data_IF_995562783833
#
_entry.id   IF_995562783833
#
_cell.length_a   1.000
_cell.length_b   1.000
_cell.length_c   1.000
_cell.angle_alpha   90.00
_cell.angle_beta   90.00
_cell.angle_gamma   90.00
#
_symmetry.space_group_name_H-M   'P 1'
#
loop_
_entity.id
_entity.type
_entity.pdbx_description
1 polymer ?
#
# COMPACT_ATOMS: atom_id res chain seq x y z
N UNK A 1 3.65 1.56 -12.52
CA UNK A 1 3.64 3.13 -13.37
C UNK A 1 4.17 4.13 -12.89
N UNK A 2 5.03 4.80 -12.54
CA UNK A 2 5.27 6.20 -11.70
C UNK A 2 3.80 6.92 -11.79
N UNK A 3 3.31 7.28 -11.12
CA UNK A 3 2.36 8.48 -10.90
C UNK A 3 1.21 8.04 -10.38
N UNK A 4 0.15 8.61 -9.89
CA UNK A 4 -1.50 8.35 -10.17
C UNK A 4 -2.20 8.15 -11.24
N UNK A 5 -2.29 7.76 -11.87
CA UNK A 5 -3.05 7.72 -13.09
C UNK A 5 -4.57 7.54 -13.15
N UNK A 6 -4.97 9.03 -13.00
CA UNK A 6 -6.56 9.30 -13.06
C UNK A 6 -6.62 9.93 -13.97
N UNK A 7 -8.16 9.85 -14.72
CA UNK A 7 -8.51 11.00 -15.67
C UNK A 7 -8.86 12.34 -15.01
N UNK A 8 -8.24 13.12 -15.31
CA UNK A 8 -8.13 14.43 -14.69
C UNK A 8 -9.60 15.36 -15.01
N UNK A 9 -9.96 15.14 -16.03
CA UNK A 9 -11.43 16.19 -16.49
C UNK A 9 -12.20 14.95 -16.13
N UNK A 10 -12.32 13.93 -15.37
CA UNK A 10 -13.28 13.25 -14.45
C UNK A 10 -13.83 13.49 -13.56
N UNK A 11 -15.31 13.19 -12.79
CA UNK A 11 -15.34 13.57 -11.62
C UNK A 11 -15.19 12.13 -10.58
N UNK A 12 -14.84 12.31 -9.15
CA UNK A 12 -14.44 11.33 -8.19
C UNK A 12 -15.74 10.09 -8.97
N UNK A 13 -16.72 10.19 -8.77
CA UNK A 13 -17.87 8.95 -9.03
C UNK A 13 -17.68 8.84 -10.64
N UNK A 14 -17.66 8.97 -11.61
CA UNK A 14 -16.90 8.64 -13.04
C UNK A 14 -15.85 8.10 -12.79
N UNK A 15 -14.88 8.28 -12.01
CA UNK A 15 -13.50 7.91 -12.46
C UNK A 15 -13.49 6.54 -11.49
N UNK A 16 -14.36 5.84 -10.70
CA UNK A 16 -14.36 4.73 -9.91
C UNK A 16 -15.45 3.55 -10.80
N UNK A 17 -16.46 4.73 -11.22
CA UNK A 17 -17.37 4.10 -12.58
C UNK A 17 -16.55 3.31 -13.77
N UNK A 18 -15.30 3.93 -14.18
CA UNK A 18 -14.74 3.36 -15.19
C UNK A 18 -14.01 2.11 -14.60
N UNK A 19 -13.47 1.77 -13.00
CA UNK A 19 -13.12 0.97 -12.34
C UNK A 19 -14.21 -0.48 -12.51
N UNK A 20 -15.46 0.30 -12.43
CA UNK A 20 -16.65 -0.95 -12.40
C UNK A 20 -17.18 -1.43 -13.48
N UNK A 21 -16.73 -0.58 -14.46
CA UNK A 21 -17.18 -1.09 -16.05
C UNK A 21 -16.92 -2.58 -16.57
N UNK A 22 -15.91 -3.11 -15.88
CA UNK A 22 -15.40 -4.59 -15.99
C UNK A 22 -16.19 -5.30 -14.85
N UNK A 23 -17.10 -5.29 -14.04
CA UNK A 23 -17.20 -5.82 -12.33
C UNK A 23 -18.60 -6.24 -12.74
N UNK A 24 -19.46 -5.73 -13.44
CA UNK A 24 -20.89 -6.28 -13.06
C UNK A 24 -22.29 -5.89 -13.74
N UNK A 25 -22.89 -5.43 -12.81
CA UNK A 25 -24.51 -5.41 -13.35
C UNK A 25 -24.65 -3.82 -12.73
N UNK A 26 -25.37 -2.88 -13.56
CA UNK A 26 -25.67 -1.70 -12.53
C UNK A 26 -25.69 -1.19 -11.20
N UNK A 27 -26.70 -2.46 -11.12
CA UNK A 27 -27.01 -2.64 -9.20
C UNK A 27 -25.84 -2.85 -8.68
N UNK A 28 -24.91 -3.86 -8.67
CA UNK A 28 -23.91 -3.82 -8.29
C UNK A 28 -22.93 -2.97 -8.55
N UNK A 29 -22.78 -2.40 -9.37
CA UNK A 29 -21.73 -1.33 -9.52
C UNK A 29 -22.22 -0.52 -8.15
N UNK A 30 -23.48 0.57 -8.51
CA UNK A 30 -24.13 0.77 -7.42
C UNK A 30 -23.85 0.42 -5.88
N UNK A 31 -24.26 -0.77 -5.60
CA UNK A 31 -23.17 -1.41 -4.25
C UNK A 31 -21.95 -0.84 -3.98
N UNK A 32 -21.24 -1.39 -5.23
CA UNK A 32 -19.93 -1.20 -4.81
C UNK A 32 -19.06 0.34 -4.53
N UNK A 33 -20.06 1.26 -5.13
CA UNK A 33 -19.26 2.38 -5.15
C UNK A 33 -19.97 3.40 -3.49
N UNK A 34 -21.31 2.70 -3.10
CA UNK A 34 -21.41 2.69 -1.40
C UNK A 34 -20.68 2.33 -0.88
N UNK A 35 -19.96 0.92 -1.01
CA UNK A 35 -18.90 0.60 -0.38
C UNK A 35 -18.15 1.29 0.01
N UNK A 36 -17.39 1.41 -1.21
CA UNK A 36 -16.40 2.66 -1.50
C UNK A 36 -15.90 3.65 -0.78
N UNK A 37 -17.38 4.33 -1.00
CA UNK A 37 -17.89 5.51 -0.18
C UNK A 37 -17.70 5.37 1.42
N UNK A 38 -17.89 4.22 1.89
CA UNK A 38 -17.93 3.94 3.08
C UNK A 38 -15.88 3.72 4.09
N UNK A 39 -15.18 3.04 2.38
CA UNK A 39 -14.09 3.32 2.94
C UNK A 39 -13.41 4.53 3.41
N UNK A 40 -13.58 5.57 1.97
CA UNK A 40 -12.99 6.58 1.99
C UNK A 40 -14.20 8.01 1.84
N UNK A 41 -15.27 7.94 3.33
CA UNK A 41 -15.72 8.73 3.66
C UNK A 41 -15.02 10.70 2.62
N UNK A 42 -13.91 10.97 2.61
CA UNK A 42 -13.70 12.20 1.80
C UNK A 42 -14.08 11.84 0.61
N UNK A 43 -14.04 10.94 -0.20
CA UNK A 43 -14.54 10.78 -1.33
C UNK A 43 -15.92 11.01 -1.68
N UNK A 44 -16.62 9.89 -0.45
CA UNK A 44 -18.28 10.58 -0.84
C UNK A 44 -18.70 12.12 -0.40
N UNK A 45 -17.78 13.20 -0.19
CA UNK A 45 -18.01 14.25 0.06
C UNK A 45 -17.55 15.50 -1.25
N UNK A 46 -16.42 14.02 -1.78
CA UNK A 46 -15.82 14.80 -3.61
C UNK A 46 -16.29 14.25 -4.45
N UNK A 47 -17.48 13.36 -4.28
CA UNK A 47 -17.96 12.21 -5.62
C UNK A 47 -17.87 13.26 -7.03
N UNK A 48 -18.22 14.58 -6.94
CA UNK A 48 -19.00 15.55 -7.79
C UNK A 48 -17.72 16.15 -8.33
N UNK A 49 -16.71 16.77 -7.74
CA UNK A 49 -15.02 17.26 -7.63
C UNK A 49 -14.12 16.41 -9.16
N UNK A 50 -13.97 17.79 -9.76
CA UNK A 50 -12.84 16.87 -11.30
C UNK A 50 -11.69 16.24 -10.19
N UNK A 51 -11.31 15.19 -10.41
CA UNK A 51 -9.74 14.07 -9.90
C UNK A 51 -9.15 15.23 -10.01
N UNK A 52 -8.94 15.90 -11.22
CA UNK A 52 -7.38 17.02 -11.24
C UNK A 52 -7.10 18.13 -10.14
N UNK A 53 -8.43 18.44 -9.89
CA UNK A 53 -8.48 19.43 -8.38
C UNK A 53 -8.05 18.45 -6.56
N UNK A 54 -8.11 17.12 -7.08
CA UNK A 54 -8.06 16.61 -5.88
C UNK A 54 -6.27 16.62 -4.65
N UNK A 55 -6.52 17.05 -3.89
CA UNK A 55 -5.20 16.79 -2.87
C UNK A 55 -4.45 15.45 -3.57
N UNK A 56 -2.83 15.18 -3.65
CA UNK A 56 -1.95 14.15 -3.55
C UNK A 56 -2.99 12.83 -2.59
N UNK A 57 -3.66 13.43 -0.99
CA UNK A 57 -3.74 11.82 -0.58
C UNK A 57 -5.85 11.28 -1.21
N UNK A 58 -6.13 12.26 -1.46
CA UNK A 58 -7.58 11.81 -2.11
C UNK A 58 -7.33 11.76 -3.72
N UNK A 59 -6.23 11.83 -4.63
CA UNK A 59 -6.44 10.84 -5.65
C UNK A 59 -5.29 9.31 -5.31
N UNK A 60 -4.69 9.31 -3.96
CA UNK A 60 -4.35 8.31 -3.61
C UNK A 60 -5.56 7.12 -3.28
N UNK A 61 -6.20 7.87 -2.52
CA UNK A 61 -7.48 7.33 -2.39
C UNK A 61 -8.54 6.77 -2.94
N UNK A 62 -8.77 7.84 -4.22
CA UNK A 62 -9.10 7.18 -5.28
C UNK A 62 -8.63 6.35 -6.28
N UNK A 63 -7.55 6.38 -6.32
CA UNK A 63 -6.69 4.89 -7.16
C UNK A 63 -7.16 3.47 -6.38
N UNK A 64 -7.00 3.42 -5.22
CA UNK A 64 -7.15 2.56 -4.12
C UNK A 64 -8.95 2.05 -4.33
N UNK A 65 -9.50 2.83 -4.26
CA UNK A 65 -11.09 3.01 -4.68
C UNK A 65 -10.98 2.31 -5.93
N UNK A 66 -10.41 3.00 -6.86
CA UNK A 66 -10.80 2.05 -8.33
C UNK A 66 -10.34 0.84 -8.23
N UNK A 67 -9.30 0.25 -7.97
CA UNK A 67 -8.85 -0.82 -7.72
C UNK A 67 -10.36 -1.85 -7.33
N UNK A 68 -10.24 -1.12 -6.03
CA UNK A 68 -11.14 -2.29 -5.05
C UNK A 68 -12.68 -2.04 -5.82
N UNK A 69 -12.91 -1.79 -6.72
CA UNK A 69 -14.38 -1.71 -7.50
C UNK A 69 -14.43 -2.85 -8.21
N UNK A 70 -13.10 -3.21 -8.51
CA UNK A 70 -13.28 -4.64 -9.71
C UNK A 70 -12.93 -5.70 -8.71
N UNK A 71 -13.13 -5.74 -7.28
CA UNK A 71 -13.46 -6.84 -6.55
C UNK A 71 -12.02 -7.89 -6.88
N UNK A 72 -11.01 -7.51 -6.96
CA UNK A 72 -9.88 -8.27 -7.04
C UNK A 72 -10.02 -9.20 -6.00
N UNK A 73 -9.02 -10.32 -6.17
CA UNK A 73 -8.21 -11.45 -5.31
C UNK A 73 -7.39 -11.09 -4.91
N UNK A 74 -6.05 -9.69 -5.23
CA UNK A 74 -5.02 -9.12 -5.19
C UNK A 74 -4.98 -7.59 -5.76
N UNK A 75 -4.58 -7.19 -4.48
CA UNK A 75 -4.13 -5.83 -5.07
C UNK A 75 -2.77 -5.86 -4.75
N UNK A 76 -2.27 -4.78 -5.47
CA UNK A 76 -0.71 -4.44 -5.54
C UNK A 76 -0.57 -2.86 -5.13
N UNK A 77 0.17 -2.28 -4.24
CA UNK A 77 0.03 -1.15 -3.23
C UNK A 77 1.78 -0.71 -4.00
N UNK A 78 2.36 0.03 -5.08
CA UNK A 78 3.69 0.30 -4.70
C UNK A 78 3.87 1.79 -4.06
N UNK A 79 4.68 1.70 -3.23
CA UNK A 79 4.80 3.45 -2.42
C UNK A 79 3.88 4.10 -2.78
N UNK A 80 2.24 3.69 -1.95
CA UNK A 80 1.36 4.32 -1.70
C UNK A 80 1.18 5.46 -0.86
N UNK A 81 2.49 5.58 0.28
CA UNK A 81 2.74 6.58 1.68
C UNK A 81 3.48 7.61 0.04
N UNK A 82 4.25 7.25 -0.88
CA UNK A 82 4.68 8.59 -1.22
C UNK A 82 4.28 9.70 -1.76
N UNK A 83 4.54 11.26 -1.67
CA UNK A 83 4.82 12.41 -1.59
C UNK A 83 3.11 12.91 -0.44
N UNK A 84 2.78 11.86 0.15
CA UNK A 84 1.90 12.72 1.23
C UNK A 84 2.71 12.58 2.76
N UNK A 85 1.65 13.54 3.38
CA UNK A 85 1.84 14.10 4.99
C UNK A 85 1.49 13.14 5.75
N UNK A 86 2.25 12.78 6.83
CA UNK A 86 2.55 11.27 7.72
C UNK A 86 0.77 11.36 8.44
N UNK A 87 0.07 12.34 8.25
CA UNK A 87 -1.26 12.29 8.79
C UNK A 87 -2.28 11.25 7.88
N UNK A 88 -1.95 11.76 6.01
CA UNK A 88 -2.51 11.09 5.18
C UNK A 88 -2.12 9.77 5.55
N UNK A 89 -0.76 9.46 5.27
CA UNK A 89 -0.35 8.02 5.63
C UNK A 89 -0.79 7.03 6.20
N UNK A 90 -0.89 7.53 7.66
CA UNK A 90 -1.77 6.94 8.83
C UNK A 90 -3.03 6.62 8.29
N UNK A 91 -3.52 7.41 7.84
CA UNK A 91 -4.94 7.24 7.60
C UNK A 91 -5.46 6.58 6.37
N UNK A 92 -4.42 6.46 5.17
CA UNK A 92 -4.67 5.65 3.90
C UNK A 92 -3.97 3.88 4.64
N UNK A 93 -2.90 3.91 4.95
CA UNK A 93 -2.37 2.72 5.42
C UNK A 93 -3.78 1.60 6.91
N UNK A 94 -4.12 2.81 7.61
CA UNK A 94 -5.89 2.24 8.34
C UNK A 94 -6.52 1.49 7.40
N UNK A 95 -7.14 2.26 6.17
CA UNK A 95 -7.96 1.97 5.34
C UNK A 95 -7.47 0.47 4.65
N UNK A 96 -6.40 1.08 4.54
CA UNK A 96 -5.67 -0.80 3.41
C UNK A 96 -5.77 -1.68 4.30
N UNK A 97 -5.22 -1.87 5.83
CA UNK A 97 -5.60 -2.98 6.84
C UNK A 97 -7.36 -2.88 7.13
N UNK A 98 -7.76 -2.03 6.88
CA UNK A 98 -9.14 -2.71 7.26
C UNK A 98 -10.19 -3.37 5.75
N UNK A 99 -9.59 -2.95 4.54
CA UNK A 99 -10.30 -3.40 3.47
C UNK A 99 -9.60 -4.69 3.45
N UNK A 100 -8.17 -5.01 3.87
CA UNK A 100 -7.70 -6.43 3.37
C UNK A 100 -8.47 -7.39 4.80
N UNK A 101 -8.68 -6.97 6.20
CA UNK A 101 -9.68 -7.75 7.03
C UNK A 101 -11.22 -7.72 6.85
N UNK A 102 -11.57 -7.39 5.77
CA UNK A 102 -13.02 -6.78 5.52
C UNK A 102 -13.38 -7.87 4.38
N UNK A 103 -12.81 -7.52 3.38
CA UNK A 103 -13.00 -7.81 2.00
C UNK A 103 -12.07 -9.63 1.93
N UNK A 104 -11.14 -9.68 2.67
CA UNK A 104 -10.35 -10.78 2.40
C UNK A 104 -9.41 -11.12 1.04
N UNK A 105 -9.50 -9.66 0.67
CA UNK A 105 -8.41 -9.54 -0.75
C UNK A 105 -6.64 -9.21 -0.27
N UNK A 106 -6.61 -10.37 -1.08
CA UNK A 106 -5.02 -10.33 -0.57
C UNK A 106 -4.21 -9.27 -1.10
N UNK A 107 -2.95 -8.31 -0.58
CA UNK A 107 -2.21 -6.92 -0.34
C UNK A 107 -0.85 -7.71 -0.66
N UNK A 108 -0.27 -7.05 -2.18
CA UNK A 108 1.11 -7.14 -1.92
C UNK A 108 1.41 -5.36 -1.98
N UNK A 109 2.14 -5.10 -0.53
CA UNK A 109 2.19 -3.93 -0.37
C UNK A 109 4.22 -3.37 -0.58
N UNK A 110 4.47 -2.68 -1.23
CA UNK A 110 5.82 -2.28 -1.53
C UNK A 110 6.09 -1.30 -1.12
N UNK A 111 7.30 -0.78 -0.30
CA UNK A 111 6.83 0.60 0.61
C UNK A 111 8.25 0.84 0.96
N UNK A 112 9.13 1.98 1.19
CA UNK A 112 9.96 2.24 1.74
C UNK A 112 10.73 1.98 3.16
N UNK A 113 9.60 2.84 3.77
CA UNK A 113 9.17 2.40 5.21
C UNK A 113 8.88 1.14 5.96
N UNK A 114 10.19 0.55 6.16
CA UNK A 114 9.85 -0.82 6.91
C UNK A 114 8.83 -1.16 7.75
N UNK A 115 9.06 -0.04 9.05
CA UNK A 115 8.01 0.13 10.37
C UNK A 115 6.72 0.07 10.10
N UNK A 116 6.36 1.07 8.90
CA UNK A 116 4.83 1.10 8.88
C UNK A 116 4.34 -0.12 7.98
N UNK A 117 5.28 -0.37 6.84
CA UNK A 117 4.42 -1.48 6.08
C UNK A 117 4.49 -2.65 7.17
N UNK A 118 5.22 -3.26 7.79
CA UNK A 118 5.51 -4.43 8.64
C UNK A 118 4.22 -3.96 9.94
N UNK A 119 3.91 -2.77 9.80
CA UNK A 119 2.76 -2.71 11.49
C UNK A 119 1.50 -2.89 10.58
N UNK A 120 0.88 -3.17 9.62
CA UNK A 120 0.05 -3.58 8.89
C UNK A 120 0.46 -5.06 8.32
N UNK A 121 1.10 -5.61 7.85
CA UNK A 121 1.29 -6.83 6.81
C UNK A 121 1.60 -8.41 8.26
N UNK A 122 1.15 -9.27 7.38
CA UNK A 122 1.41 -10.33 8.09
C UNK A 122 2.95 -11.07 7.72
N UNK A 123 3.23 -11.08 6.62
CA UNK A 123 4.59 -11.26 6.15
C UNK A 123 5.46 -10.54 5.68
N UNK A 124 6.80 -10.23 5.85
CA UNK A 124 7.47 -9.30 4.72
C UNK A 124 8.62 -10.18 3.92
N UNK A 125 9.12 -9.46 3.08
CA UNK A 125 10.24 -9.71 2.43
C UNK A 125 11.77 -8.26 2.43
N UNK A 126 12.54 -8.04 3.12
CA UNK A 126 13.55 -7.09 2.84
C UNK A 126 14.25 -7.30 1.60
N UNK A 127 13.90 -6.36 0.91
CA UNK A 127 15.21 -6.50 -0.03
C UNK A 127 16.01 -5.39 -0.35
N UNK A 128 17.52 -5.89 -0.96
CA UNK A 128 18.69 -4.78 -1.15
C UNK A 128 18.99 -5.26 -2.22
N UNK A 129 19.15 -4.00 -2.99
CA UNK A 129 20.02 -4.29 -4.21
C UNK A 129 19.19 -5.30 -5.44
N UNK A 130 17.66 -5.11 -5.54
CA UNK A 130 17.45 -6.43 -5.97
C UNK A 130 17.33 -7.44 -5.49
N UNK A 131 17.36 -8.15 -3.94
CA UNK A 131 17.52 -9.43 -3.65
C UNK A 131 16.90 -8.99 -2.44
N UNK A 132 15.93 -10.56 -2.45
CA UNK A 132 15.68 -10.73 -0.87
C UNK A 132 16.55 -11.06 0.23
N UNK A 133 16.95 -10.38 1.09
CA UNK A 133 17.96 -10.43 1.84
C UNK A 133 17.61 -10.65 3.72
N UNK A 134 16.50 -11.02 3.93
CA UNK A 134 15.65 -11.22 4.94
C UNK A 134 14.10 -11.60 4.50
N UNK A 135 13.67 -12.59 4.94
CA UNK A 135 11.95 -12.57 5.09
C UNK A 135 11.28 -13.53 6.19
N UNK A 136 10.19 -13.09 6.43
CA UNK A 136 9.77 -13.90 8.01
C UNK A 136 8.33 -13.53 7.76
N UNK A 137 7.46 -13.81 9.01
CA UNK A 137 6.73 -13.48 9.96
C UNK A 137 6.79 -11.89 10.46
N UNK A 138 5.77 -10.21 10.18
CA UNK A 138 6.15 -9.18 9.93
C UNK A 138 6.34 -8.87 11.96
N UNK A 139 5.35 -9.75 12.48
CA UNK A 139 6.11 -9.67 14.16
C UNK A 139 7.24 -9.91 14.27
N UNK A 140 7.99 -10.53 13.46
CA UNK A 140 9.21 -10.86 14.12
C UNK A 140 10.08 -10.25 13.32
N UNK A 141 10.31 -9.44 12.41
CA UNK A 141 10.72 -8.60 11.67
C UNK A 141 10.91 -7.58 12.07
N UNK A 142 9.77 -6.93 12.85
CA UNK A 142 9.58 -5.45 13.01
C UNK A 142 10.24 -5.28 14.52
N UNK A 143 10.75 -6.48 15.37
CA UNK A 143 11.30 -6.44 16.64
C UNK A 143 13.15 -7.27 15.74
N UNK A 144 13.73 -7.56 14.91
CA UNK A 144 14.19 -7.59 14.52
C UNK A 144 15.61 -6.15 15.08
N UNK A 145 16.72 -6.39 15.04
CA UNK A 145 18.02 -5.09 15.76
C UNK A 145 18.72 -4.64 14.47
N UNK A 146 18.71 -5.80 13.36
CA UNK A 146 18.98 -4.92 12.04
C UNK A 146 18.31 -4.16 11.33
N UNK A 147 16.95 -4.64 11.30
CA UNK A 147 16.06 -4.15 10.61
C UNK A 147 16.03 -2.55 11.60
N UNK A 148 16.19 -2.62 12.95
CA UNK A 148 15.88 -1.14 14.16
C UNK A 148 16.88 -0.26 13.34
N UNK A 149 17.87 -0.85 13.31
CA UNK A 149 19.86 -0.09 13.15
C UNK A 149 19.61 0.39 11.52
N UNK A 150 19.05 -0.37 10.76
CA UNK A 150 19.37 0.10 9.54
C UNK A 150 18.40 0.99 8.78
N UNK A 151 16.93 0.43 9.16
CA UNK A 151 15.45 1.25 8.45
C UNK A 151 15.35 2.40 9.62
N UNK A 152 15.68 2.51 10.87
CA UNK A 152 15.44 3.38 11.73
C UNK A 152 16.67 4.35 12.22
N UNK A 153 17.38 4.35 11.71
CA UNK A 153 18.62 5.07 11.82
C UNK A 153 19.35 5.32 13.38
N UNK A 154 18.82 3.63 14.12
CA UNK A 154 19.12 4.12 15.26
C UNK A 154 20.75 3.55 15.82
N UNK A 155 21.50 3.57 15.06
CA UNK A 155 23.14 3.10 14.86
C UNK A 155 23.67 4.30 15.11
N UNK A 156 24.32 4.13 16.18
CA UNK A 156 25.42 5.19 17.53
C UNK A 156 26.26 5.30 16.73
N UNK A 157 26.92 5.22 15.29
CA UNK A 157 27.50 5.47 14.45
C UNK A 157 27.51 5.82 12.92
N UNK A 158 27.72 7.22 12.75
CA UNK A 158 27.63 7.80 11.00
C UNK A 158 27.99 7.07 9.66
N UNK A 159 27.67 5.81 10.00
CA UNK A 159 28.19 5.07 8.24
C UNK A 159 27.47 4.03 8.33
N UNK A 160 26.81 4.12 6.86
CA UNK A 160 25.67 3.18 6.16
C UNK A 160 26.71 1.95 6.37
N UNK A 161 25.90 1.54 7.01
CA UNK A 161 26.50 -0.48 6.96
C UNK A 161 25.33 -1.06 6.16
N UNK A 162 26.17 -1.72 4.34
CA UNK A 162 25.43 -2.44 3.94
C UNK A 162 25.12 -3.94 4.76
N UNK A 163 23.74 -4.21 4.58
CA UNK A 163 23.82 -5.37 5.29
C UNK A 163 24.43 -6.51 4.68
N UNK A 164 25.69 -6.94 3.91
CA UNK A 164 26.56 -7.36 3.18
C UNK A 164 27.40 -7.65 4.34
N UNK A 165 27.67 -6.22 5.15
CA UNK A 165 28.88 -6.15 6.40
C UNK A 165 28.14 -6.78 7.77
N UNK A 166 27.21 -7.41 8.09
CA UNK A 166 26.85 -7.72 9.21
C UNK A 166 26.79 -9.59 9.09
N UNK A 167 27.70 -9.81 9.93
CA UNK A 167 28.56 -10.89 9.72
C UNK A 167 27.42 -12.60 10.11
N UNK A 168 26.16 -12.08 10.63
CA UNK A 168 25.27 -13.03 11.23
C UNK A 168 24.31 -13.84 10.47
N UNK A 169 24.15 -13.17 9.27
CA UNK A 169 22.88 -13.93 8.10
C UNK A 169 23.05 -15.19 7.63
N UNK A 170 22.88 -16.06 8.48
CA UNK A 170 23.19 -17.68 7.68
C UNK A 170 21.81 -17.65 6.29
N UNK A 171 22.39 -17.26 5.24
CA UNK A 171 21.93 -17.41 4.24
C UNK A 171 21.37 -18.96 4.16
N UNK A 172 19.47 -19.14 3.98
CA UNK A 172 18.91 -20.12 3.89
C UNK A 172 19.29 -20.60 2.22
N UNK A 173 20.31 -21.45 1.97
CA UNK A 173 20.19 -22.12 0.63
C UNK A 173 18.75 -23.05 0.74
N UNK A 174 17.89 -22.36 0.51
CA UNK A 174 16.39 -22.98 -0.47
C UNK A 174 15.62 -22.41 -1.22
N UNK A 175 16.00 -23.00 -2.90
CA UNK A 175 14.92 -22.52 -3.56
C UNK A 175 16.15 -23.00 -5.30
N UNK A 176 16.43 -24.50 -5.26
CA UNK A 176 16.97 -25.38 -6.21
C UNK A 176 17.06 -26.78 -6.04
N UNK A 177 15.86 -27.33 -6.01
CA UNK A 177 15.98 -28.93 -6.01
C UNK A 177 14.70 -29.35 -6.39
#
# INVERSE_FOLDING_TARGET
QEGRRIFKHFTVEEELKVGAYVAGTRAEVKTDLEKIYNYFPRLANLRRRTCGLLSGGEQQMLVIGRALVTRPKLIMLDEPSLGLSPLMVEEIFSIIKTINQDEKTSMLLVEQNAMLSLSIGDYGYVMENGRVVMDGPASQLIDNEDIKEFYLGLSQVGQRKSYRDIKHYKRRKRWLS
#
